data_IF_034525078212
#
_entry.id   IF_034525078212
#
_cell.length_a   1.000
_cell.length_b   1.000
_cell.length_c   1.000
_cell.angle_alpha   90.00
_cell.angle_beta   90.00
_cell.angle_gamma   90.00
#
_symmetry.space_group_name_H-M   'P 1'
#
loop_
_entity.id
_entity.type
_entity.pdbx_description
1 polymer ?
#
# COMPACT_ATOMS: atom_id res chain seq x y z
N UNK A 1 -43.71 7.87 -35.84
CA UNK A 1 -43.31 6.33 -35.85
C UNK A 1 -42.02 6.51 -35.54
N UNK A 2 -41.25 5.78 -34.09
CA UNK A 2 -40.07 6.20 -33.78
C UNK A 2 -39.05 5.17 -34.35
N UNK A 3 -37.92 5.17 -34.38
CA UNK A 3 -37.11 4.69 -35.21
C UNK A 3 -35.89 4.79 -33.49
N UNK A 4 -35.66 3.55 -32.47
CA UNK A 4 -35.17 3.07 -31.82
C UNK A 4 -32.86 3.40 -32.66
N UNK A 5 -32.50 3.86 -32.74
CA UNK A 5 -31.04 3.39 -32.56
C UNK A 5 -30.47 2.77 -31.70
N UNK A 6 -30.25 1.22 -31.13
CA UNK A 6 -29.74 0.60 -30.89
C UNK A 6 -28.03 1.17 -30.37
N UNK A 7 -28.15 1.23 -29.07
CA UNK A 7 -26.34 1.51 -28.49
C UNK A 7 -25.44 0.70 -28.32
N UNK A 8 -23.91 1.04 -29.01
CA UNK A 8 -23.45 0.07 -29.39
C UNK A 8 -22.88 -0.83 -27.95
N UNK A 9 -22.45 -2.10 -28.14
CA UNK A 9 -22.44 -2.59 -26.84
C UNK A 9 -20.62 -2.15 -26.42
N UNK A 10 -20.50 -2.44 -24.94
CA UNK A 10 -19.50 -2.02 -24.13
C UNK A 10 -18.52 -3.46 -24.15
N UNK A 11 -17.76 -2.84 -24.23
CA UNK A 11 -16.30 -3.78 -24.25
C UNK A 11 -16.26 -5.30 -23.80
N UNK A 12 -17.07 -5.44 -22.74
CA UNK A 12 -17.63 -7.04 -22.09
C UNK A 12 -18.24 -7.65 -23.10
N UNK A 13 -18.71 -7.36 -24.40
CA UNK A 13 -19.36 -8.76 -25.20
C UNK A 13 -18.42 -9.60 -26.02
N UNK A 14 -17.35 -8.62 -26.02
CA UNK A 14 -16.28 -9.33 -27.47
C UNK A 14 -15.20 -10.77 -26.66
N UNK A 15 -15.61 -10.58 -25.11
CA UNK A 15 -14.89 -11.71 -24.63
C UNK A 15 -15.49 -13.16 -24.25
N UNK A 16 -16.38 -13.32 -24.53
CA UNK A 16 -17.26 -14.17 -23.81
C UNK A 16 -17.89 -15.25 -24.91
N UNK A 17 -16.55 -15.37 -25.95
CA UNK A 17 -17.05 -16.58 -26.87
C UNK A 17 -16.14 -18.03 -26.89
N UNK A 18 -15.25 -18.01 -26.21
CA UNK A 18 -14.13 -18.84 -26.31
C UNK A 18 -14.42 -20.01 -25.17
N UNK A 19 -15.10 -19.66 -24.11
CA UNK A 19 -15.44 -20.69 -22.70
C UNK A 19 -16.56 -20.99 -22.58
N UNK A 20 -17.46 -22.28 -23.06
CA UNK A 20 -18.75 -22.29 -23.19
C UNK A 20 -18.75 -24.07 -22.81
N UNK A 21 -18.72 -24.11 -21.80
CA UNK A 21 -19.11 -26.32 -21.57
C UNK A 21 -18.56 -26.96 -20.24
N UNK A 22 -18.80 -26.18 -19.09
CA UNK A 22 -18.79 -26.83 -18.31
C UNK A 22 -20.15 -27.26 -17.41
N UNK A 23 -21.09 -28.58 -17.05
CA UNK A 23 -22.30 -29.33 -16.37
C UNK A 23 -21.67 -28.74 -14.98
N UNK A 24 -22.71 -28.40 -14.19
CA UNK A 24 -22.62 -28.59 -12.52
C UNK A 24 -23.30 -29.97 -12.14
N UNK A 25 -22.84 -30.02 -11.46
CA UNK A 25 -22.53 -31.36 -10.64
C UNK A 25 -21.99 -31.04 -8.96
N UNK A 26 -23.20 -30.36 -8.20
CA UNK A 26 -23.02 -30.52 -6.75
C UNK A 26 -23.05 -31.37 -6.13
N UNK A 27 -22.77 -32.44 -4.93
CA UNK A 27 -22.51 -32.88 -3.96
C UNK A 27 -21.36 -32.94 -2.69
N UNK A 28 -21.87 -31.84 -1.99
CA UNK A 28 -21.44 -31.57 -0.82
C UNK A 28 -21.49 -32.52 0.42
N UNK A 29 -20.38 -33.34 0.99
CA UNK A 29 -20.39 -34.18 1.89
C UNK A 29 -19.93 -33.24 3.16
N UNK A 30 -21.05 -32.58 4.17
CA UNK A 30 -20.43 -32.38 5.50
C UNK A 30 -20.01 -33.68 6.59
N UNK A 31 -18.70 -33.30 6.78
CA UNK A 31 -17.85 -33.98 7.72
C UNK A 31 -17.54 -33.29 9.12
N UNK A 32 -17.94 -33.80 10.03
CA UNK A 32 -17.95 -33.26 11.47
C UNK A 32 -16.72 -32.72 12.27
N UNK A 33 -16.62 -31.51 13.08
CA UNK A 33 -15.80 -30.68 13.59
C UNK A 33 -15.56 -31.18 14.63
N UNK A 34 -13.99 -31.62 15.36
CA UNK A 34 -13.83 -31.84 16.66
C UNK A 34 -12.78 -30.88 16.90
N UNK A 35 -13.43 -30.39 17.95
CA UNK A 35 -12.63 -28.95 18.91
C UNK A 35 -11.56 -29.90 19.77
N UNK A 36 -10.25 -29.80 19.43
CA UNK A 36 -9.33 -29.89 20.20
C UNK A 36 -8.95 -28.49 21.24
N UNK A 37 -9.18 -28.54 22.68
CA UNK A 37 -8.97 -27.85 23.38
C UNK A 37 -7.55 -27.50 24.37
N UNK A 38 -6.66 -26.84 23.95
CA UNK A 38 -5.00 -26.46 24.19
C UNK A 38 -5.23 -25.73 25.32
N UNK A 39 -4.94 -26.62 26.53
CA UNK A 39 -4.51 -26.12 27.63
C UNK A 39 -3.57 -25.47 27.79
N UNK A 40 -3.23 -24.45 27.78
CA UNK A 40 -1.53 -23.52 27.89
C UNK A 40 -1.70 -22.85 29.07
N UNK A 41 -0.67 -23.46 29.63
CA UNK A 41 0.26 -23.86 31.36
C UNK A 41 0.73 -21.92 31.12
N UNK A 42 0.10 -21.45 31.82
CA UNK A 42 0.44 -19.65 32.57
C UNK A 42 2.21 -19.95 33.01
N UNK A 43 3.18 -19.95 32.41
CA UNK A 43 4.11 -19.20 33.34
C UNK A 43 4.43 -18.05 33.48
N UNK A 44 4.25 -17.33 34.09
CA UNK A 44 4.54 -15.61 34.67
C UNK A 44 6.32 -15.42 34.06
N UNK A 45 6.43 -14.79 32.97
CA UNK A 45 8.05 -14.30 32.98
C UNK A 45 8.24 -12.69 33.65
N UNK A 46 8.52 -13.06 34.98
CA UNK A 46 8.72 -11.72 35.54
C UNK A 46 10.13 -10.81 34.90
N UNK A 47 9.28 -10.01 34.66
CA UNK A 47 10.46 -8.85 33.83
C UNK A 47 11.01 -7.72 34.67
N UNK A 48 12.44 -8.21 34.55
CA UNK A 48 13.08 -6.79 35.50
C UNK A 48 13.07 -6.13 35.02
N UNK A 49 12.58 -4.97 35.68
CA UNK A 49 12.80 -3.22 35.15
C UNK A 49 14.17 -2.84 35.09
N UNK A 50 14.60 -2.21 33.25
CA UNK A 50 15.95 -1.90 33.23
C UNK A 50 16.43 -0.76 34.53
N UNK A 51 17.69 -0.68 34.79
CA UNK A 51 17.80 0.31 36.10
C UNK A 51 18.09 1.56 35.36
N UNK A 52 17.71 2.45 36.35
CA UNK A 52 17.64 4.13 35.97
C UNK A 52 19.57 4.69 36.22
N UNK A 53 19.60 5.10 34.63
CA UNK A 53 20.98 5.42 34.47
C UNK A 53 20.76 6.99 35.06
N UNK A 54 21.20 7.17 36.45
CA UNK A 54 21.34 8.39 37.00
C UNK A 54 22.60 9.37 36.41
N UNK A 55 22.09 10.39 35.32
CA UNK A 55 22.68 11.29 34.28
C UNK A 55 22.97 12.17 35.64
N UNK A 56 24.11 12.42 36.47
CA UNK A 56 25.01 13.41 37.01
C UNK A 56 25.18 14.51 36.32
N UNK A 57 24.14 15.80 36.59
CA UNK A 57 24.47 17.05 36.74
C UNK A 57 25.51 17.39 37.54
N UNK A 58 27.13 18.03 36.24
CA UNK A 58 27.79 18.54 37.52
C UNK A 58 27.22 20.15 37.54
N UNK A 59 26.91 20.72 38.69
CA UNK A 59 26.62 21.98 38.73
C UNK A 59 28.53 22.65 39.00
N UNK A 60 28.34 23.84 37.64
CA UNK A 60 29.39 24.60 37.82
C UNK A 60 28.98 25.84 38.08
N UNK A 61 29.23 25.77 39.06
CA UNK A 61 29.54 27.44 39.99
C UNK A 61 30.45 28.44 38.88
N UNK A 62 30.13 29.45 38.27
CA UNK A 62 30.80 30.43 37.93
C UNK A 62 30.80 31.71 39.04
N UNK A 63 32.05 32.58 39.62
CA UNK A 63 31.87 33.43 40.60
C UNK A 63 32.41 34.73 39.73
N UNK A 64 31.54 35.45 39.87
CA UNK A 64 32.05 37.19 39.11
C UNK A 64 31.82 38.01 37.95
N UNK A 65 30.60 38.21 38.41
CA UNK A 65 30.16 39.50 37.33
C UNK A 65 30.64 40.79 37.82
N UNK A 66 31.08 41.51 37.40
CA UNK A 66 31.69 43.11 37.84
C UNK A 66 30.50 44.29 37.66
N UNK A 67 30.48 44.78 38.87
CA UNK A 67 29.26 46.16 38.93
C UNK A 67 29.76 46.99 37.74
N UNK A 68 29.36 47.50 37.09
CA UNK A 68 29.60 49.20 36.40
C UNK A 68 28.59 49.77 35.57
N UNK A 69 27.92 50.59 36.04
CA UNK A 69 26.93 51.75 35.13
C UNK A 69 25.41 51.75 35.73
N UNK A 70 25.20 52.17 36.56
CA UNK A 70 23.84 53.01 36.97
C UNK A 70 23.56 54.11 35.84
N UNK A 71 22.18 53.95 34.91
CA UNK A 71 21.84 55.32 34.26
C UNK A 71 20.39 55.30 34.84
N UNK A 72 19.86 57.16 34.90
CA UNK A 72 18.96 57.00 35.86
C UNK A 72 17.51 56.57 34.71
N UNK A 73 16.83 56.02 35.12
CA UNK A 73 14.88 55.31 34.67
C UNK A 73 14.01 56.68 34.10
N UNK A 74 13.58 56.87 32.66
CA UNK A 74 12.85 56.73 32.53
C UNK A 74 11.77 55.97 32.45
N UNK A 75 10.27 56.24 33.26
CA UNK A 75 9.15 55.11 32.61
C UNK A 75 8.48 55.28 32.02
N UNK A 76 7.58 54.24 31.55
CA UNK A 76 6.35 54.56 31.27
C UNK A 76 6.30 54.23 29.67
N UNK A 77 5.60 52.42 29.37
CA UNK A 77 4.28 51.92 29.04
C UNK A 77 4.50 50.50 28.27
N UNK A 78 3.45 49.91 28.84
CA UNK A 78 4.13 48.27 28.67
C UNK A 78 3.63 47.42 27.45
N UNK A 79 3.87 46.16 26.96
CA UNK A 79 3.42 45.31 26.40
C UNK A 79 2.91 45.39 24.73
N UNK A 80 4.07 44.89 24.03
CA UNK A 80 3.43 43.93 23.14
C UNK A 80 4.22 42.71 22.29
N UNK A 81 4.42 41.98 23.37
CA UNK A 81 5.47 40.85 22.67
C UNK A 81 4.24 40.25 21.36
N UNK A 82 4.83 40.40 20.53
CA UNK A 82 4.19 39.44 19.33
C UNK A 82 4.98 38.52 19.86
N UNK A 83 3.81 37.53 20.30
CA UNK A 83 3.71 35.90 20.38
C UNK A 83 4.08 35.60 19.05
N UNK A 84 5.06 35.31 17.99
CA UNK A 84 4.94 34.64 16.78
C UNK A 84 4.22 32.93 17.05
N UNK A 85 3.01 33.07 17.16
CA UNK A 85 1.91 31.78 17.14
C UNK A 85 2.22 31.29 16.20
N UNK A 86 3.59 30.36 15.86
CA UNK A 86 3.79 29.24 14.72
C UNK A 86 2.69 28.52 15.05
N UNK A 87 1.62 28.46 14.87
CA UNK A 87 0.60 27.75 14.46
C UNK A 87 1.00 26.68 13.49
N UNK A 88 1.43 25.54 14.58
CA UNK A 88 1.29 24.10 13.86
C UNK A 88 0.43 23.92 12.68
N UNK A 89 0.22 24.19 11.53
CA UNK A 89 -0.73 23.60 10.78
C UNK A 89 -1.52 22.58 11.07
N UNK A 90 -2.02 21.68 11.21
CA UNK A 90 -2.96 20.70 11.41
C UNK A 90 -1.91 19.54 9.80
N UNK A 91 -0.91 18.69 9.81
CA UNK A 91 -0.91 18.14 8.69
C UNK A 91 -2.21 17.26 8.27
N UNK A 92 -3.00 17.80 7.28
CA UNK A 92 -3.75 17.16 6.96
C UNK A 92 -3.18 15.82 6.52
N UNK A 93 -3.38 14.88 7.15
CA UNK A 93 -3.34 12.71 6.32
C UNK A 93 -4.08 13.23 5.21
N UNK A 94 -3.45 13.42 4.21
CA UNK A 94 -3.93 13.07 2.82
C UNK A 94 -4.20 11.62 2.51
N UNK A 95 -5.38 11.34 2.36
CA UNK A 95 -5.91 9.65 2.51
C UNK A 95 -5.37 9.60 0.81
N UNK A 96 -4.98 8.50 0.51
CA UNK A 96 -4.30 7.78 -0.70
C UNK A 96 -5.76 7.36 -1.91
N UNK A 97 -5.81 8.02 -2.87
CA UNK A 97 -6.47 7.43 -3.56
C UNK A 97 -6.37 7.85 -5.30
N UNK A 98 -7.34 6.85 -5.83
CA UNK A 98 -7.26 6.76 -6.67
C UNK A 98 -7.84 8.05 -8.30
N UNK A 99 -8.50 8.60 -7.45
CA UNK A 99 -8.84 9.58 -7.96
C UNK A 99 -8.02 10.75 -8.53
N UNK A 100 -6.87 10.51 -7.46
CA UNK A 100 -5.68 11.70 -7.53
C UNK A 100 -4.53 10.36 -7.18
N UNK A 101 -3.77 10.60 -8.51
CA UNK A 101 -2.54 9.18 -8.53
C UNK A 101 -1.31 10.12 -8.25
N UNK A 102 -1.39 11.44 -7.99
CA UNK A 102 -0.17 12.02 -6.99
C UNK A 102 -0.26 11.62 -5.58
N UNK A 103 -1.28 11.04 -5.05
CA UNK A 103 -1.46 10.88 -3.77
C UNK A 103 -0.69 9.39 -3.75
N UNK A 104 -0.79 8.40 -4.36
CA UNK A 104 -0.04 7.37 -4.58
C UNK A 104 1.42 7.48 -4.81
N UNK A 105 1.81 8.18 -6.20
CA UNK A 105 3.30 8.57 -6.29
C UNK A 105 3.93 9.03 -4.99
N UNK A 106 3.18 10.23 -4.24
CA UNK A 106 3.41 10.46 -3.15
C UNK A 106 4.14 9.47 -1.89
N UNK A 107 3.14 8.61 -1.75
CA UNK A 107 3.22 7.42 -0.19
C UNK A 107 4.11 6.26 -1.41
N UNK A 108 4.44 5.88 -2.78
CA UNK A 108 5.38 5.35 -2.75
C UNK A 108 6.51 6.01 -2.17
N UNK A 109 6.76 7.06 -3.16
CA UNK A 109 8.11 7.88 -2.73
C UNK A 109 8.56 8.18 -1.54
N UNK A 110 7.94 8.36 -0.24
CA UNK A 110 7.79 7.60 0.98
C UNK A 110 8.44 6.71 1.09
N UNK A 111 7.80 5.65 0.53
CA UNK A 111 8.36 4.53 1.46
C UNK A 111 9.46 4.11 0.64
N UNK A 112 10.12 5.14 -0.06
CA UNK A 112 11.63 4.48 -0.76
C UNK A 112 11.51 4.54 -2.22
N UNK A 113 10.02 4.02 -2.49
CA UNK A 113 10.22 3.24 -4.00
C UNK A 113 10.05 4.72 -5.08
N UNK A 114 10.78 4.31 -6.09
CA UNK A 114 11.06 5.17 -7.25
C UNK A 114 9.25 5.15 -8.07
N UNK A 115 8.81 5.77 -8.36
CA UNK A 115 7.08 5.83 -8.91
C UNK A 115 7.36 6.98 -10.29
N UNK A 116 7.12 6.58 -11.60
CA UNK A 116 6.74 7.22 -12.50
C UNK A 116 5.25 7.25 -12.79
N UNK A 117 5.07 8.58 -13.27
CA UNK A 117 3.44 8.55 -13.83
C UNK A 117 3.42 8.34 -15.20
N UNK A 118 2.81 7.06 -15.59
CA UNK A 118 2.49 7.49 -17.27
C UNK A 118 0.91 6.33 -17.75
N UNK A 119 1.05 6.31 -18.74
CA UNK A 119 -0.60 6.18 -19.29
C UNK A 119 -0.69 5.16 -19.91
N UNK A 120 -1.73 3.77 -19.53
CA UNK A 120 -1.66 2.66 -20.01
C UNK A 120 -2.46 2.73 -21.76
N UNK A 121 -2.46 1.38 -22.14
CA UNK A 121 -2.63 1.31 -23.83
C UNK A 121 -4.09 1.67 -23.52
N UNK A 122 -5.06 1.46 -22.29
CA UNK A 122 -6.36 1.69 -22.70
C UNK A 122 -6.42 3.62 -22.77
N UNK A 123 -5.19 4.59 -21.99
CA UNK A 123 -5.16 5.82 -21.82
C UNK A 123 -5.47 6.10 -20.39
N UNK A 124 -5.55 4.96 -19.53
CA UNK A 124 -6.03 5.43 -17.93
C UNK A 124 -4.35 5.51 -17.49
N UNK A 125 -4.72 6.56 -15.82
CA UNK A 125 -3.18 6.49 -15.56
C UNK A 125 -2.60 5.34 -14.78
N UNK A 126 -1.62 5.15 -15.04
CA UNK A 126 -0.35 4.03 -14.37
C UNK A 126 0.38 4.41 -14.13
N UNK A 127 1.09 3.86 -13.05
CA UNK A 127 2.59 3.95 -12.32
C UNK A 127 3.40 2.78 -12.61
N UNK A 128 4.35 3.09 -12.92
CA UNK A 128 5.76 2.43 -12.80
C UNK A 128 6.83 2.36 -11.42
N UNK A 129 7.09 1.50 -11.07
CA UNK A 129 8.16 1.16 -9.63
C UNK A 129 8.82 -0.02 -9.93
N UNK A 130 9.51 -0.26 -9.08
CA UNK A 130 9.97 -1.43 -8.91
C UNK A 130 10.88 -1.83 -6.94
N UNK A 131 10.53 -2.92 -7.02
CA UNK A 131 11.18 -3.94 -5.61
C UNK A 131 11.74 -5.20 -5.60
N UNK A 132 12.56 -4.73 -5.08
CA UNK A 132 14.03 -5.90 -4.72
C UNK A 132 14.88 -5.93 -6.63
N UNK A 133 14.69 -5.40 -7.21
CA UNK A 133 15.03 -5.55 -9.32
C UNK A 133 14.38 -5.85 -10.01
N UNK A 134 12.50 -6.48 -9.50
CA UNK A 134 11.50 -6.35 -10.23
C UNK A 134 10.84 -5.41 -10.07
N UNK A 135 10.59 -5.04 -11.64
CA UNK A 135 9.50 -4.13 -12.21
C UNK A 135 8.24 -4.21 -11.99
N UNK A 136 7.44 -3.37 -11.51
CA UNK A 136 5.83 -3.94 -10.95
C UNK A 136 5.18 -2.61 -12.05
N UNK A 137 4.10 -2.54 -12.23
CA UNK A 137 3.02 -1.09 -12.48
C UNK A 137 1.88 -0.93 -11.28
N UNK A 138 1.44 -0.18 -11.80
CA UNK A 138 0.55 0.13 -10.37
C UNK A 138 -0.85 0.57 -11.92
N UNK A 139 -1.61 -0.07 -12.16
CA UNK A 139 -2.51 0.11 -13.06
C UNK A 139 -3.44 0.92 -11.89
N UNK A 140 -5.15 1.45 -12.84
CA UNK A 140 -5.90 2.16 -12.52
C UNK A 140 -7.14 1.58 -13.20
N UNK A 141 -8.40 1.62 -12.08
CA UNK A 141 -9.34 1.08 -13.02
C UNK A 141 -10.32 1.63 -12.55
N UNK A 142 -11.87 1.21 -13.41
CA UNK A 142 -12.66 1.90 -13.24
C UNK A 142 -12.67 3.26 -13.44
N UNK A 143 -12.22 4.06 -13.93
CA UNK A 143 -11.90 5.30 -14.59
C UNK A 143 -13.14 6.16 -15.30
N UNK A 144 -13.18 7.40 -14.93
CA UNK A 144 -14.06 8.05 -15.98
C UNK A 144 -13.59 9.21 -16.69
N UNK A 145 -13.97 9.23 -18.11
CA UNK A 145 -13.29 9.34 -19.07
C UNK A 145 -11.42 9.62 -18.87
N UNK A 146 -10.83 8.68 -18.36
CA UNK A 146 -9.60 8.17 -18.66
C UNK A 146 -8.96 9.02 -17.04
N UNK A 147 -10.04 9.54 -15.99
CA UNK A 147 -9.63 10.16 -14.90
C UNK A 147 -10.22 9.67 -13.71
N UNK A 148 -10.38 9.74 -12.57
CA UNK A 148 -11.11 9.86 -11.38
C UNK A 148 -11.30 8.22 -11.18
N UNK A 149 -10.05 7.45 -11.40
CA UNK A 149 -10.48 6.36 -11.46
C UNK A 149 -10.67 5.97 -9.34
N UNK A 150 -11.21 4.49 -9.59
CA UNK A 150 -11.97 3.98 -8.32
C UNK A 150 -11.22 3.23 -7.45
N UNK A 151 -9.92 2.69 -8.62
CA UNK A 151 -9.46 0.87 -7.82
C UNK A 151 -7.82 1.11 -8.17
N UNK A 152 -7.49 0.40 -7.76
CA UNK A 152 -5.51 0.16 -8.36
C UNK A 152 -5.27 -1.12 -8.32
N UNK A 153 -4.23 -1.67 -9.14
CA UNK A 153 -3.82 -3.15 -9.16
C UNK A 153 -2.06 -2.66 -9.36
N UNK A 154 -1.34 -3.60 -8.24
CA UNK A 154 -0.19 -3.96 -8.39
C UNK A 154 -0.34 -4.97 -9.18
N UNK A 155 0.88 -4.95 -10.40
CA UNK A 155 1.06 -5.76 -11.21
C UNK A 155 2.66 -5.93 -11.55
N UNK A 156 2.77 -7.52 -11.26
CA UNK A 156 4.46 -7.85 -12.17
C UNK A 156 4.13 -8.45 -13.17
N UNK A 157 4.75 -8.84 -13.95
CA UNK A 157 4.72 -10.03 -15.28
C UNK A 157 5.81 -10.90 -15.43
N UNK A 158 6.12 -11.92 -15.87
CA UNK A 158 7.53 -12.17 -15.47
C UNK A 158 7.75 -13.28 -17.11
N UNK A 159 8.96 -12.94 -17.59
CA UNK A 159 9.82 -13.87 -18.55
C UNK A 159 10.66 -14.50 -17.63
N UNK A 160 10.23 -16.12 -17.71
CA UNK A 160 10.81 -17.54 -17.11
C UNK A 160 11.59 -17.92 -18.48
N UNK A 161 12.98 -18.37 -17.62
CA UNK A 161 13.62 -19.69 -18.59
C UNK A 161 13.11 -21.27 -18.99
N UNK A 162 12.18 -21.49 -17.83
CA UNK A 162 11.37 -22.49 -17.62
C UNK A 162 10.07 -22.11 -17.74
N UNK A 163 9.41 -23.28 -18.51
CA UNK A 163 7.77 -23.13 -18.63
C UNK A 163 6.95 -23.32 -16.85
N UNK A 164 6.38 -22.55 -16.75
CA UNK A 164 5.54 -22.85 -15.25
C UNK A 164 3.99 -23.07 -15.41
N UNK A 165 4.09 -24.22 -14.69
CA UNK A 165 2.74 -24.98 -15.14
C UNK A 165 1.68 -24.69 -14.71
N UNK A 166 0.37 -24.41 -15.07
CA UNK A 166 -0.99 -24.63 -14.64
C UNK A 166 -1.01 -24.87 -12.65
N UNK A 167 -0.70 -25.92 -12.37
CA UNK A 167 -0.52 -26.56 -10.98
C UNK A 167 0.03 -26.07 -10.59
N UNK A 168 1.05 -25.30 -10.61
CA UNK A 168 1.92 -24.71 -9.66
C UNK A 168 1.32 -23.40 -9.68
N UNK A 169 0.53 -22.50 -10.30
CA UNK A 169 -0.31 -21.51 -10.35
C UNK A 169 -1.26 -21.89 -9.33
N UNK A 170 -2.06 -22.90 -9.95
CA UNK A 170 -2.98 -23.27 -8.54
C UNK A 170 -2.47 -23.15 -7.32
N UNK A 171 -1.75 -23.73 -7.17
CA UNK A 171 -1.14 -24.26 -5.86
C UNK A 171 -0.38 -22.82 -4.96
N UNK A 172 -0.10 -22.06 -5.97
CA UNK A 172 0.18 -20.78 -5.17
C UNK A 172 -1.42 -19.66 -4.57
N UNK A 173 -2.34 -19.78 -5.80
CA UNK A 173 -3.50 -19.00 -5.23
C UNK A 173 -4.24 -20.00 -4.54
N UNK A 174 -4.07 -21.01 -3.91
CA UNK A 174 -4.54 -22.11 -3.04
C UNK A 174 -3.76 -21.75 -1.58
N UNK A 175 -2.75 -21.86 -1.50
CA UNK A 175 -1.50 -21.38 -0.28
C UNK A 175 -1.29 -20.04 0.22
N UNK A 176 -1.39 -19.01 -0.88
CA UNK A 176 -1.55 -17.56 -0.52
C UNK A 176 -2.70 -17.09 -0.43
N UNK A 177 -2.87 -16.36 0.72
CA UNK A 177 -4.06 -15.28 0.91
C UNK A 177 -4.45 -14.13 -0.33
N UNK A 178 -2.87 -13.51 -0.09
CA UNK A 178 -2.71 -12.15 -1.02
C UNK A 178 -1.93 -12.35 -2.42
N UNK A 179 -2.16 -11.52 -3.61
CA UNK A 179 -1.27 -12.26 -4.72
C UNK A 179 -2.32 -12.76 -5.69
N UNK A 180 -2.86 -12.43 -6.44
CA UNK A 180 -3.55 -13.66 -7.19
C UNK A 180 -2.45 -13.72 -8.86
N UNK A 181 -2.33 -15.25 -8.88
CA UNK A 181 -1.47 -15.47 -10.18
C UNK A 181 -2.05 -16.29 -11.36
N UNK A 182 -1.63 -15.81 -12.60
CA UNK A 182 -2.74 -16.85 -13.73
C UNK A 182 -1.40 -16.64 -14.90
N UNK A 183 -1.34 -17.05 -15.82
CA UNK A 183 -0.75 -17.71 -16.95
C UNK A 183 -1.45 -16.43 -17.98
N UNK A 184 -0.06 -15.57 -19.09
CA UNK A 184 -0.82 -14.76 -19.68
C UNK A 184 -0.81 -16.30 -21.42
N UNK A 185 -0.98 -15.09 -22.30
CA UNK A 185 -1.55 -15.67 -23.52
C UNK A 185 -0.08 -16.89 -24.14
N UNK A 186 0.49 -16.35 -24.07
CA UNK A 186 2.08 -16.89 -23.90
C UNK A 186 2.75 -17.95 -22.77
N UNK A 187 1.98 -18.30 -21.93
CA UNK A 187 2.08 -18.65 -21.04
C UNK A 187 3.63 -18.48 -19.48
N UNK A 188 3.94 -17.05 -19.79
CA UNK A 188 4.26 -16.04 -19.03
C UNK A 188 3.70 -15.91 -17.27
N UNK A 189 4.11 -16.06 -16.16
CA UNK A 189 3.35 -15.76 -15.22
C UNK A 189 2.94 -14.41 -15.30
N UNK A 190 1.78 -14.16 -14.75
CA UNK A 190 1.54 -13.09 -13.71
C UNK A 190 0.75 -12.80 -12.62
N UNK A 191 1.84 -11.87 -11.73
CA UNK A 191 1.22 -11.43 -10.49
C UNK A 191 0.47 -10.21 -10.36
N UNK A 192 -0.61 -10.68 -9.59
CA UNK A 192 -1.58 -9.11 -9.30
C UNK A 192 -1.84 -9.28 -7.86
N UNK A 193 -2.30 -7.64 -7.58
CA UNK A 193 -2.89 -7.58 -6.45
C UNK A 193 -3.70 -6.09 -6.01
N UNK A 194 -5.13 -6.44 -5.83
CA UNK A 194 -5.88 -5.12 -6.60
C UNK A 194 -6.03 -4.77 -4.81
N UNK A 195 -5.87 -3.33 -4.83
CA UNK A 195 -6.76 -2.59 -3.59
C UNK A 195 -7.97 -1.29 -4.55
N UNK A 196 -8.74 -1.59 -3.45
CA UNK A 196 -9.82 -0.43 -3.47
C UNK A 196 -9.77 0.57 -2.52
N UNK A 197 -9.41 1.71 -3.91
CA UNK A 197 -9.24 2.98 -3.05
C UNK A 197 -9.91 4.31 -3.65
N UNK A 198 -11.34 3.85 -3.40
CA UNK A 198 -12.64 4.87 -4.19
C UNK A 198 -12.86 5.88 -3.51
N UNK A 199 -13.83 6.35 -3.14
CA UNK A 199 -14.60 7.39 -2.43
C UNK A 199 -14.11 7.81 -1.17
N UNK A 200 -14.01 6.48 -0.32
CA UNK A 200 -12.96 7.09 1.34
C UNK A 200 -11.59 6.89 0.98
N UNK A 201 -11.04 6.14 0.18
CA UNK A 201 -9.35 5.82 0.02
C UNK A 201 -8.77 5.31 1.03
N UNK A 202 -7.81 5.27 1.16
CA UNK A 202 -7.03 4.62 2.45
C UNK A 202 -6.29 5.46 2.96
N UNK A 203 -5.85 5.19 4.39
CA UNK A 203 -4.37 5.74 5.40
C UNK A 203 -3.11 5.45 4.14
N UNK A 204 -2.93 6.85 4.40
CA UNK A 204 -1.66 6.60 3.98
C UNK A 204 -0.80 5.16 4.89
N UNK A 205 -0.35 5.39 5.53
CA UNK A 205 0.02 4.44 6.40
C UNK A 205 -0.12 3.07 6.04
N UNK A 206 -1.80 2.25 5.67
CA UNK A 206 -2.39 1.84 5.33
C UNK A 206 -1.86 1.35 3.73
N UNK A 207 -1.36 2.26 3.28
CA UNK A 207 -1.23 1.81 1.45
C UNK A 207 0.42 1.45 1.67
N UNK A 208 1.05 2.10 2.92
CA UNK A 208 2.43 1.45 2.42
C UNK A 208 2.40 0.31 3.02
N UNK A 209 1.36 -0.11 4.01
CA UNK A 209 1.03 -1.86 4.75
C UNK A 209 0.66 -2.35 3.60
N UNK A 210 -0.02 -2.25 2.72
CA UNK A 210 -0.42 -2.84 1.57
C UNK A 210 1.09 -3.06 0.35
N UNK A 211 1.82 -2.07 0.08
CA UNK A 211 2.44 -1.95 -0.48
C UNK A 211 4.04 -3.03 -0.17
N UNK A 212 3.99 -3.01 1.23
CA UNK A 212 4.85 -4.04 2.07
C UNK A 212 4.72 -5.67 1.86
N UNK A 213 2.95 -5.36 1.77
CA UNK A 213 2.78 -6.73 1.57
C UNK A 213 2.83 -7.01 0.15
N UNK A 214 2.62 -6.45 -0.61
CA UNK A 214 3.07 -6.64 -2.07
C UNK A 214 4.65 -7.19 -2.39
N UNK A 215 5.92 -6.59 -1.77
CA UNK A 215 7.03 -6.57 -1.64
C UNK A 215 6.74 -7.95 -1.06
N UNK A 216 6.49 -8.45 -0.43
CA UNK A 216 6.54 -9.96 0.49
C UNK A 216 6.00 -10.81 -0.61
N UNK A 217 4.59 -10.74 -1.59
CA UNK A 217 3.87 -11.77 -2.44
C UNK A 217 4.87 -11.52 -3.86
N UNK A 218 5.70 -10.33 -4.13
CA UNK A 218 6.34 -10.60 -5.19
C UNK A 218 7.55 -11.53 -4.74
N UNK A 219 8.18 -11.45 -3.31
CA UNK A 219 9.45 -11.96 -3.04
C UNK A 219 9.15 -13.64 -3.29
N UNK A 220 7.92 -14.17 -2.44
CA UNK A 220 7.52 -15.03 -2.14
C UNK A 220 6.93 -16.18 -3.28
N UNK A 221 6.65 -15.20 -4.79
CA UNK A 221 6.02 -15.72 -5.45
C UNK A 221 7.55 -16.07 -6.95
N UNK A 222 8.14 -15.02 -6.92
CA UNK A 222 9.31 -15.15 -7.22
C UNK A 222 10.36 -16.68 -6.78
N UNK A 223 10.20 -16.98 -5.46
CA UNK A 223 11.10 -18.00 -5.39
C UNK A 223 10.07 -19.21 -5.88
N UNK A 224 8.88 -19.16 -5.46
CA UNK A 224 7.60 -20.25 -5.50
C UNK A 224 7.62 -20.69 -7.90
N UNK A 225 7.95 -19.86 -8.35
CA UNK A 225 7.92 -20.16 -9.68
C UNK A 225 9.39 -20.31 -10.15
N UNK A 226 10.60 -20.08 -9.19
CA UNK A 226 12.00 -20.64 -9.42
C UNK A 226 12.46 -19.12 -10.42
N UNK A 227 12.04 -17.96 -10.31
CA UNK A 227 12.50 -16.89 -11.42
C UNK A 227 13.95 -16.54 -9.99
N UNK A 228 14.06 -16.82 -9.36
CA UNK A 228 15.04 -16.20 -8.31
C UNK A 228 15.24 -16.91 -6.58
#
# INVERSE_FOLDING_TARGET
MADIRLGRPSAFSQMRKSWGGFRTMGGVRQGPETLRIIRNNGRAIRTRHPARIDIGHPAKRCSGQKSLGENPMKPILPLLAMILGAWALPAQAQMVRAQQPETLIAALQEAGYAAKLETDGAGDPMISSGVGGTQFKVFFYNCTDHKACATVQFHSGYTVKKRVELTQINEWNRTQRFGRAHLDGKGDPILQMDLDLDDGGVSRLLFIDNLEFWTSVVANFEKHIGFR
#
